data_IF_740638318461
#
_entry.id   IF_740638318461
#
_cell.length_a   1.000
_cell.length_b   1.000
_cell.length_c   1.000
_cell.angle_alpha   90.00
_cell.angle_beta   90.00
_cell.angle_gamma   90.00
#
_symmetry.space_group_name_H-M   'P 1'
#
loop_
_entity.id
_entity.type
_entity.pdbx_description
1 polymer ?
#
# COMPACT_ATOMS: atom_id res chain seq x y z
N UNK A 1 14.50 5.12 12.33
CA UNK A 1 13.87 3.98 11.10
C UNK A 1 12.86 4.04 10.45
N UNK A 2 12.53 3.85 9.59
CA UNK A 2 12.18 4.17 8.45
C UNK A 2 10.72 2.98 8.24
N UNK A 3 9.72 3.70 9.00
CA UNK A 3 8.72 2.81 8.86
C UNK A 3 7.87 2.68 7.11
N UNK A 4 8.03 1.57 6.94
CA UNK A 4 7.32 1.15 5.57
C UNK A 4 5.85 0.63 5.64
N UNK A 5 4.86 1.32 5.39
CA UNK A 5 3.22 0.86 5.52
C UNK A 5 3.22 0.47 4.08
N UNK A 6 2.45 -0.40 3.69
CA UNK A 6 1.83 -1.00 2.47
C UNK A 6 0.31 -1.34 2.68
N UNK A 7 -0.37 -0.15 1.93
CA UNK A 7 -2.11 -0.30 1.86
C UNK A 7 -2.59 -0.95 0.56
N UNK A 8 -3.02 -2.15 1.11
CA UNK A 8 -4.13 -2.82 0.11
C UNK A 8 -5.54 -2.87 0.49
N UNK A 9 -5.69 -4.09 -0.28
CA UNK A 9 -7.51 -4.62 -0.31
C UNK A 9 -7.40 -5.73 -0.21
N UNK A 10 -8.29 -7.05 0.18
CA UNK A 10 -8.77 -7.88 -0.18
C UNK A 10 -9.46 -8.01 -1.59
N UNK A 11 -8.72 -9.47 -2.21
CA UNK A 11 -8.80 -9.63 -3.84
C UNK A 11 -8.25 -9.20 -4.58
N UNK A 12 -7.49 -8.30 -4.07
CA UNK A 12 -6.56 -7.62 -5.30
C UNK A 12 -5.18 -8.26 -5.50
N UNK A 13 -4.83 -8.69 -6.55
CA UNK A 13 -3.72 -9.30 -6.96
C UNK A 13 -2.61 -8.95 -7.03
N UNK A 14 -2.52 -7.79 -6.94
CA UNK A 14 -1.26 -6.73 -7.31
C UNK A 14 -1.23 -6.44 -5.58
N UNK A 15 -1.45 -6.01 -5.26
CA UNK A 15 -1.36 -5.59 -3.90
C UNK A 15 -0.36 -7.10 -2.90
N UNK A 16 -0.78 -8.42 -3.56
CA UNK A 16 0.22 -9.72 -2.63
C UNK A 16 1.51 -10.06 -3.62
N UNK A 17 1.40 -9.30 -4.83
CA UNK A 17 2.75 -9.05 -5.31
C UNK A 17 3.32 -8.24 -4.73
N UNK A 18 3.14 -6.80 -4.71
CA UNK A 18 4.04 -6.29 -4.14
C UNK A 18 4.43 -6.12 -2.63
N UNK A 19 3.66 -6.72 -1.91
CA UNK A 19 4.02 -7.44 -0.68
C UNK A 19 5.29 -8.41 -0.71
N UNK A 20 4.64 -9.64 -1.46
CA UNK A 20 6.04 -10.66 -1.95
C UNK A 20 7.54 -9.86 -2.60
N UNK A 21 7.53 -8.81 -3.21
CA UNK A 21 8.44 -8.18 -3.58
C UNK A 21 9.34 -7.21 -2.60
N UNK A 22 8.41 -6.61 -1.63
CA UNK A 22 8.84 -6.39 -0.13
C UNK A 22 9.40 -7.14 0.84
N UNK A 23 9.12 -8.15 0.85
CA UNK A 23 9.60 -9.22 1.68
C UNK A 23 10.49 -10.15 1.20
N UNK A 24 10.66 -10.80 0.02
CA UNK A 24 12.20 -10.81 -0.86
C UNK A 24 12.88 -10.23 0.01
N UNK A 25 12.89 -8.65 -0.41
CA UNK A 25 13.71 -7.82 -0.51
C UNK A 25 14.28 -7.64 0.86
N UNK A 26 13.63 -8.16 1.70
CA UNK A 26 13.93 -8.23 3.11
C UNK A 26 13.28 -6.86 4.08
N UNK A 27 12.48 -6.28 3.29
CA UNK A 27 11.88 -4.86 4.03
C UNK A 27 10.97 -5.25 5.09
N UNK A 28 10.92 -4.51 6.24
CA UNK A 28 10.14 -4.55 7.09
C UNK A 28 9.10 -3.49 6.94
N UNK A 29 7.69 -4.29 6.57
CA UNK A 29 6.40 -3.59 6.43
C UNK A 29 5.18 -4.11 6.81
N UNK A 30 3.99 -2.77 6.86
CA UNK A 30 3.18 -3.02 7.83
C UNK A 30 1.90 -3.20 6.63
N UNK A 31 1.55 -4.43 6.56
CA UNK A 31 -0.02 -4.39 5.57
C UNK A 31 -1.15 -4.01 6.63
N UNK A 32 -2.04 -2.64 5.86
CA UNK A 32 -3.21 -2.35 6.55
C UNK A 32 -4.16 -2.73 5.23
N UNK A 33 -5.18 -3.09 5.35
CA UNK A 33 -6.55 -3.69 4.25
C UNK A 33 -7.34 -2.62 4.54
N UNK A 34 -7.60 -1.81 3.33
CA UNK A 34 -8.40 -0.63 3.36
C UNK A 34 -9.55 -0.97 3.08
N UNK A 35 -10.06 -1.82 3.13
CA UNK A 35 -11.55 -2.25 3.13
C UNK A 35 -11.57 -2.84 4.42
N UNK A 36 -11.54 -3.13 4.96
CA UNK A 36 -11.48 -3.61 6.73
C UNK A 36 -11.63 -2.21 7.39
N UNK A 37 -10.79 -1.54 7.05
CA UNK A 37 -9.75 -0.36 8.28
C UNK A 37 -10.63 1.14 7.28
N UNK A 38 -11.22 1.55 7.74
CA UNK A 38 -12.06 2.85 6.78
C UNK A 38 -11.43 4.04 7.29
N UNK A 39 -10.80 3.92 8.38
CA UNK A 39 -10.00 4.84 8.77
C UNK A 39 -8.20 4.95 7.89
N UNK A 40 -7.94 3.70 7.19
CA UNK A 40 -6.72 3.70 6.15
C UNK A 40 -7.14 3.87 5.23
N UNK A 41 -8.55 3.81 4.65
CA UNK A 41 -9.07 3.94 3.88
C UNK A 41 -9.09 5.59 3.42
N UNK A 42 -9.75 6.07 4.76
CA UNK A 42 -10.31 7.44 4.44
C UNK A 42 -8.53 8.44 4.80
N UNK A 43 -7.08 7.96 5.28
CA UNK A 43 -6.01 8.09 5.53
C UNK A 43 -5.72 7.97 3.52
N UNK A 44 -5.77 7.15 2.71
CA UNK A 44 -5.00 6.86 2.08
C UNK A 44 -5.69 8.19 0.82
N UNK A 45 -7.07 8.22 1.27
CA UNK A 45 -7.63 9.29 0.25
C UNK A 45 -7.55 10.81 0.38
N UNK A 46 -7.75 10.88 1.61
CA UNK A 46 -7.09 12.16 2.38
C UNK A 46 -5.78 12.83 2.04
N UNK A 47 -4.84 11.90 2.49
CA UNK A 47 -3.52 12.31 3.28
C UNK A 47 -2.86 12.24 1.94
N UNK A 48 -3.19 10.86 1.60
CA UNK A 48 -2.24 10.71 0.49
C UNK A 48 -2.81 10.75 -0.97
N UNK A 49 -3.58 11.74 -1.07
CA UNK A 49 -4.68 11.46 -2.32
C UNK A 49 -4.61 10.42 -3.07
N UNK A 50 -4.58 9.28 -3.13
CA UNK A 50 -4.63 8.42 -3.47
C UNK A 50 -6.11 7.05 -3.57
N UNK A 51 -6.55 7.09 -4.75
CA UNK A 51 -7.51 6.32 -4.95
C UNK A 51 -7.78 4.89 -5.41
N UNK A 52 -6.14 4.56 -5.47
CA UNK A 52 -6.15 2.76 -5.88
C UNK A 52 -4.87 2.02 -5.10
N UNK A 53 -5.10 1.27 -4.70
CA UNK A 53 -3.97 0.18 -4.05
C UNK A 53 -3.55 -0.64 -5.31
N UNK A 54 -2.55 -1.40 -4.76
CA UNK A 54 -1.30 -0.75 -3.85
C UNK A 54 -1.07 0.71 -3.38
N UNK A 55 -0.79 0.87 -2.07
CA UNK A 55 0.09 2.56 -1.55
C UNK A 55 0.88 1.85 -0.54
N UNK A 56 2.22 2.12 -1.19
CA UNK A 56 3.32 2.18 -0.36
C UNK A 56 3.89 3.60 0.23
N UNK A 57 3.58 3.89 1.41
CA UNK A 57 4.36 5.05 2.39
C UNK A 57 5.69 4.29 3.16
N UNK A 58 6.55 5.31 2.92
CA UNK A 58 7.76 4.81 4.00
C UNK A 58 7.77 5.93 4.55
N UNK A 59 8.18 6.04 5.51
CA UNK A 59 8.68 7.46 6.89
C UNK A 59 7.19 8.65 6.30
N UNK A 60 6.33 8.12 6.39
CA UNK A 60 4.70 9.19 6.33
C UNK A 60 4.83 9.56 4.95
N UNK A 61 5.61 9.27 3.99
CA UNK A 61 5.66 9.65 2.39
C UNK A 61 5.09 8.58 1.33
N UNK A 62 4.61 9.16 0.85
CA UNK A 62 3.77 7.94 -0.48
C UNK A 62 4.90 7.69 -1.61
N UNK A 63 5.62 6.49 -1.46
CA UNK A 63 6.52 6.31 -2.26
C UNK A 63 5.76 5.91 -3.89
N UNK A 64 5.08 5.03 -3.36
CA UNK A 64 4.21 3.99 -4.48
C UNK A 64 2.76 4.40 -4.80
N UNK A 65 2.02 4.49 -6.16
CA UNK A 65 0.52 4.38 -5.95
C UNK A 65 0.21 3.79 -7.04
N UNK A 66 -0.46 2.72 -7.05
CA UNK A 66 -1.03 1.27 -7.62
C UNK A 66 0.26 0.96 -8.30
N UNK A 67 0.25 -0.20 -8.75
CA UNK A 67 1.17 -1.40 -9.23
C UNK A 67 1.79 -1.05 -10.66
N UNK A 68 2.81 -0.83 -10.48
CA UNK A 68 3.53 -0.65 -12.00
C UNK A 68 3.17 -1.21 -13.33
N UNK A 69 2.11 -2.04 -13.25
CA UNK A 69 1.58 -2.30 -14.39
C UNK A 69 0.08 -1.38 -14.11
N UNK A 70 -0.07 -0.35 -15.11
CA UNK A 70 -0.85 0.19 -14.78
C UNK A 70 -2.25 -0.58 -15.84
N UNK A 71 -3.30 -1.01 -14.96
CA UNK A 71 -4.58 -1.71 -14.92
C UNK A 71 -5.85 -0.69 -14.70
N UNK A 72 -6.58 0.22 -15.29
CA UNK A 72 -7.60 1.06 -15.31
C UNK A 72 -7.89 1.45 -13.97
#
# INVERSE_FOLDING_TARGET
MAETIIYTKTGCPYCKRTMEEYRAKGIKFKEINVLEDYEAKKKVKNEYGATKVPVVVVDGKVVQIGDSQGGG
#
